data_IF_251830574494
#
_entry.id   IF_251830574494
#
_cell.length_a   1.000
_cell.length_b   1.000
_cell.length_c   1.000
_cell.angle_alpha   90.00
_cell.angle_beta   90.00
_cell.angle_gamma   90.00
#
_symmetry.space_group_name_H-M   'P 1'
#
loop_
_entity.id
_entity.type
_entity.pdbx_description
1 polymer ?
#
# COMPACT_ATOMS: atom_id res chain seq x y z
N UNK A 1 -14.65 -7.47 6.63
CA UNK A 1 -13.31 -7.92 6.32
C UNK A 1 -12.12 -7.75 7.71
N UNK A 2 -11.87 -9.01 7.95
CA UNK A 2 -10.88 -8.80 9.04
C UNK A 2 -9.58 -8.37 8.52
N UNK A 3 -8.44 -7.70 9.20
CA UNK A 3 -7.24 -7.43 9.16
C UNK A 3 -6.59 -8.47 8.33
N UNK A 4 -6.59 -9.62 9.09
CA UNK A 4 -6.07 -10.97 8.17
C UNK A 4 -6.39 -11.52 6.88
N UNK A 5 -7.65 -10.57 6.35
CA UNK A 5 -8.34 -11.06 5.07
C UNK A 5 -7.15 -10.09 4.05
N UNK A 6 -6.68 -8.85 4.51
CA UNK A 6 -6.51 -7.66 3.48
C UNK A 6 -4.46 -7.82 3.33
N UNK A 7 -3.86 -8.71 4.39
CA UNK A 7 -2.67 -9.18 4.64
C UNK A 7 -2.48 -10.73 3.28
N UNK A 8 -1.71 -10.63 2.29
CA UNK A 8 -2.10 -11.51 1.70
C UNK A 8 -2.74 -11.28 0.16
N UNK A 9 -3.08 -10.40 0.80
CA UNK A 9 -4.15 -10.05 -0.71
C UNK A 9 -3.46 -9.19 -1.98
N UNK A 10 -3.63 -9.73 -3.01
CA UNK A 10 -2.31 -9.27 -4.40
C UNK A 10 -3.34 -8.10 -4.92
N UNK A 11 -2.46 -6.74 -5.42
CA UNK A 11 -3.23 -5.84 -5.50
C UNK A 11 -2.13 -5.26 -6.98
N UNK A 12 -2.60 -4.67 -7.71
CA UNK A 12 -2.15 -4.27 -9.07
C UNK A 12 -1.11 -3.01 -8.60
N UNK A 13 0.57 -3.21 -8.56
CA UNK A 13 1.47 -2.49 -9.12
C UNK A 13 1.60 -2.10 -10.32
N UNK A 14 2.58 -0.70 -10.43
CA UNK A 14 3.24 -0.36 -11.98
C UNK A 14 3.94 -1.57 -12.93
N UNK A 15 4.49 -2.34 -11.96
CA UNK A 15 5.28 -3.39 -12.71
C UNK A 15 4.65 -4.53 -13.23
N UNK A 16 3.68 -4.74 -11.86
CA UNK A 16 2.51 -6.08 -12.09
C UNK A 16 2.04 -6.55 -10.85
N UNK A 17 1.69 -7.26 -10.14
CA UNK A 17 0.82 -7.69 -9.48
C UNK A 17 1.40 -8.01 -8.14
N UNK A 18 1.60 -6.37 -6.73
CA UNK A 18 2.12 -6.99 -5.66
C UNK A 18 1.09 -7.48 -4.29
N UNK A 19 1.46 -7.89 -3.59
CA UNK A 19 1.07 -8.57 -2.22
C UNK A 19 1.44 -7.75 -1.49
N UNK A 20 0.19 -7.45 -0.47
CA UNK A 20 0.16 -6.97 0.82
C UNK A 20 0.83 -7.75 1.57
N UNK A 21 2.27 -7.41 2.03
CA UNK A 21 3.00 -7.96 3.04
C UNK A 21 2.35 -7.38 4.78
N UNK A 22 2.47 -6.26 5.18
CA UNK A 22 1.46 -5.53 6.42
C UNK A 22 0.76 -4.63 5.76
N UNK A 23 0.06 -3.77 6.90
CA UNK A 23 -0.62 -2.61 7.12
C UNK A 23 -0.47 -1.80 8.17
N UNK A 24 -0.64 -0.39 8.14
CA UNK A 24 -0.22 0.48 8.82
C UNK A 24 -1.43 1.06 9.48
N UNK A 25 -1.73 1.22 10.54
CA UNK A 25 -2.97 1.65 11.34
C UNK A 25 -2.72 3.18 11.21
N UNK A 26 -2.10 3.88 10.71
CA UNK A 26 -1.94 5.36 10.50
C UNK A 26 -0.92 5.62 9.21
N UNK A 27 -1.14 6.74 8.76
CA UNK A 27 0.05 7.30 7.42
C UNK A 27 1.02 8.26 8.03
N UNK A 28 2.52 7.87 7.49
CA UNK A 28 3.05 8.45 8.46
C UNK A 28 3.44 10.17 7.98
N UNK A 29 3.65 10.69 9.37
CA UNK A 29 3.68 12.03 9.13
C UNK A 29 4.72 12.40 7.95
N UNK A 30 4.21 13.24 7.50
CA UNK A 30 5.03 13.93 5.83
C UNK A 30 4.58 13.24 4.77
N UNK A 31 3.77 12.46 4.66
CA UNK A 31 2.62 11.94 3.25
C UNK A 31 1.83 13.06 3.52
N UNK A 32 1.98 14.41 3.40
CA UNK A 32 1.02 15.39 2.88
C UNK A 32 0.44 14.89 1.67
N UNK A 33 -1.31 14.72 1.47
CA UNK A 33 -2.15 14.56 1.11
C UNK A 33 -1.59 15.65 -0.36
N UNK A 34 -1.04 15.50 -1.23
CA UNK A 34 -0.63 16.48 -2.12
C UNK A 34 -1.61 17.17 -3.08
N UNK A 35 -2.55 17.91 -2.50
CA UNK A 35 -3.39 18.37 -3.63
C UNK A 35 -4.48 17.31 -3.37
N UNK A 36 -4.71 15.93 -3.14
CA UNK A 36 -5.58 15.03 -4.12
C UNK A 36 -6.37 14.46 -2.11
N UNK A 37 -6.98 15.35 -2.34
CA UNK A 37 -8.43 14.91 -1.11
C UNK A 37 -8.34 13.76 -0.05
N UNK A 38 -7.56 14.11 0.89
CA UNK A 38 -7.45 13.50 2.05
C UNK A 38 -8.90 13.08 2.56
N UNK A 39 -9.85 12.90 2.01
CA UNK A 39 -11.20 12.69 2.27
C UNK A 39 -11.84 11.22 1.68
N UNK A 40 -10.91 9.97 1.75
CA UNK A 40 -11.49 8.62 1.04
C UNK A 40 -11.38 7.73 2.14
N UNK A 41 -12.54 7.70 2.33
CA UNK A 41 -13.25 6.49 3.14
C UNK A 41 -12.29 5.21 2.01
N UNK A 42 -11.60 4.39 2.56
CA UNK A 42 -11.32 3.45 1.79
C UNK A 42 -9.99 3.18 1.69
N UNK A 43 -9.27 4.15 1.22
CA UNK A 43 -7.59 4.15 1.13
C UNK A 43 -6.68 3.70 2.55
N UNK A 44 -6.09 2.49 1.51
CA UNK A 44 -5.34 1.90 3.28
C UNK A 44 -3.43 1.91 2.76
N UNK A 45 -2.72 1.98 3.78
CA UNK A 45 -1.51 2.66 3.46
C UNK A 45 -0.69 0.81 4.50
N UNK A 46 -0.17 0.53 3.33
CA UNK A 46 0.30 -0.70 3.55
C UNK A 46 1.79 -0.98 2.80
N UNK A 47 2.16 -1.79 3.35
CA UNK A 47 3.58 -2.50 2.88
C UNK A 47 3.28 -3.45 1.84
N UNK A 48 3.57 -3.17 0.52
CA UNK A 48 3.78 -4.24 -0.86
C UNK A 48 4.97 -5.19 -0.66
N UNK A 49 4.97 -5.95 -1.46
CA UNK A 49 5.99 -7.33 -1.99
C UNK A 49 5.75 -7.38 -3.11
N UNK A 50 7.71 -7.26 -4.24
CA UNK A 50 6.42 -7.72 -5.84
C UNK A 50 7.71 -9.08 -5.68
N UNK A 51 7.02 -9.75 -6.99
CA UNK A 51 7.55 -11.45 -7.26
C UNK A 51 9.02 -11.52 -6.96
N UNK A 52 9.61 -10.21 -7.04
CA UNK A 52 11.07 -10.39 -6.88
C UNK A 52 11.88 -10.00 -5.33
N UNK A 53 10.60 -10.11 -4.69
CA UNK A 53 10.83 -9.66 -3.33
C UNK A 53 11.28 -8.44 -3.06
N UNK A 54 11.44 -7.30 -3.48
CA UNK A 54 11.25 -6.38 -3.30
C UNK A 54 10.38 -5.55 -2.44
N UNK A 55 10.27 -4.88 -1.57
CA UNK A 55 9.21 -4.17 -0.42
C UNK A 55 9.53 -2.68 -0.34
N UNK A 56 8.00 -2.15 -0.79
CA UNK A 56 7.86 -0.86 -1.10
C UNK A 56 6.63 -0.78 0.26
N UNK A 57 6.57 1.02 0.61
CA UNK A 57 5.21 1.50 1.14
C UNK A 57 4.23 1.96 -0.28
N UNK A 58 3.24 1.38 -0.14
CA UNK A 58 2.03 1.90 -0.88
C UNK A 58 1.24 2.26 -0.36
N UNK A 59 0.02 3.01 -1.26
CA UNK A 59 -0.81 3.46 -0.89
C UNK A 59 -1.89 2.86 -1.70
N UNK A 60 -3.13 2.21 -0.93
CA UNK A 60 -4.03 0.64 -1.98
C UNK A 60 -5.17 1.43 -1.67
N UNK A 61 -5.65 1.87 -3.08
CA UNK A 61 -6.73 2.28 -3.47
C UNK A 61 -7.57 1.06 -4.33
N UNK A 62 -8.33 0.11 -3.38
CA UNK A 62 -9.25 -0.76 -3.98
C UNK A 62 -8.25 -1.77 -4.19
N UNK A 63 -8.11 -2.06 -5.36
CA UNK A 63 -7.45 -3.23 -5.96
C UNK A 63 -6.17 -2.37 -6.39
N UNK A 64 -5.58 -1.24 -6.81
CA UNK A 64 -4.50 -0.77 -7.15
C UNK A 64 -3.56 0.02 -5.77
N UNK A 65 -2.03 0.20 -6.28
CA UNK A 65 -1.56 0.16 -4.79
C UNK A 65 -0.60 0.89 -5.92
N UNK A 66 -0.54 2.21 -5.59
CA UNK A 66 0.98 3.07 -5.59
C UNK A 66 1.84 3.19 -5.17
N UNK A 67 2.87 3.09 -5.26
CA UNK A 67 4.12 2.99 -4.74
C UNK A 67 4.92 4.24 -4.12
N UNK A 68 5.03 4.36 -3.21
CA UNK A 68 5.71 5.83 -2.21
C UNK A 68 7.24 5.45 -2.51
N UNK A 69 7.85 4.65 -1.43
CA UNK A 69 9.25 4.76 -0.97
C UNK A 69 9.61 3.28 -1.05
N UNK A 70 10.82 2.71 -1.61
CA UNK A 70 11.40 1.27 -1.19
C UNK A 70 11.38 1.09 -0.15
N UNK A 71 11.28 0.20 0.57
CA UNK A 71 11.72 -0.07 1.82
C UNK A 71 12.97 -1.28 1.80
N UNK A 72 13.79 -1.01 2.16
CA UNK A 72 15.11 -1.34 2.05
C UNK A 72 15.76 -2.11 3.45
N UNK A 73 15.39 -3.21 4.38
CA UNK A 73 15.67 -3.62 5.43
C UNK A 73 17.13 -3.93 5.29
#
# INVERSE_FOLDING_TARGET
MTLTDVIDREVLGPDGTLRIAAMYAALPPGIESNGRHASQRGRLYAEVVDHAGRRWQALIDGDRAELLEPLDF
#
